data_IF_004353689621
#
_entry.id   IF_004353689621
#
_cell.length_a   1.000
_cell.length_b   1.000
_cell.length_c   1.000
_cell.angle_alpha   90.00
_cell.angle_beta   90.00
_cell.angle_gamma   90.00
#
_symmetry.space_group_name_H-M   'P 1'
#
loop_
_entity.id
_entity.type
_entity.pdbx_description
1 polymer ?
#
# COMPACT_ATOMS: atom_id res chain seq x y z
N UNK A 1 34.50 -5.70 10.78
CA UNK A 1 34.06 -4.21 10.80
C UNK A 1 34.25 -3.33 12.18
N UNK A 2 35.13 -2.31 12.48
CA UNK A 2 35.12 -1.78 13.78
C UNK A 2 34.22 -0.87 14.62
N UNK A 3 33.39 -1.05 15.77
CA UNK A 3 32.33 -0.21 16.02
C UNK A 3 33.42 0.21 17.29
N UNK A 4 33.19 1.79 17.29
CA UNK A 4 33.36 2.51 18.33
C UNK A 4 32.51 2.46 19.80
N UNK A 5 32.81 1.84 20.76
CA UNK A 5 32.49 1.68 21.91
C UNK A 5 32.21 3.21 22.81
N UNK A 6 30.72 2.88 23.34
CA UNK A 6 30.52 4.65 24.03
C UNK A 6 30.63 4.51 25.72
N UNK A 7 30.54 5.14 26.73
CA UNK A 7 30.41 4.79 27.63
C UNK A 7 28.93 5.78 27.47
N UNK A 8 28.63 5.63 28.96
CA UNK A 8 26.63 6.38 29.54
C UNK A 8 27.32 8.08 29.16
N UNK A 9 28.39 8.40 29.29
CA UNK A 9 28.98 10.15 29.49
C UNK A 9 29.17 10.17 28.14
N UNK A 10 29.25 9.46 27.29
CA UNK A 10 29.68 10.05 25.71
C UNK A 10 31.14 9.77 25.52
N UNK A 11 32.18 9.30 26.19
CA UNK A 11 33.49 9.50 26.01
C UNK A 11 33.51 7.82 25.33
N UNK A 12 34.57 7.79 24.13
CA UNK A 12 35.03 6.66 23.44
C UNK A 12 35.81 5.95 24.39
N UNK A 13 35.14 4.85 24.73
CA UNK A 13 36.57 3.82 25.70
C UNK A 13 36.99 2.66 25.34
N UNK A 14 36.44 1.98 23.71
CA UNK A 14 37.35 1.57 23.02
C UNK A 14 36.51 1.53 21.98
N UNK A 15 36.75 -0.23 20.99
CA UNK A 15 36.41 0.00 19.96
C UNK A 15 36.21 -1.83 19.98
N UNK A 16 34.93 -1.95 19.33
CA UNK A 16 34.48 -3.75 19.32
C UNK A 16 34.57 -4.55 17.54
N UNK A 17 35.12 -5.13 17.46
CA UNK A 17 35.50 -5.34 16.18
C UNK A 17 34.33 -6.50 16.14
N UNK A 18 33.59 -6.33 14.78
CA UNK A 18 32.73 -7.51 14.14
C UNK A 18 32.98 -7.58 12.85
N UNK A 19 33.01 -9.35 12.58
CA UNK A 19 33.00 -9.97 11.23
C UNK A 19 31.60 -10.12 11.11
N UNK A 20 30.98 -8.95 9.52
CA UNK A 20 29.81 -9.42 8.65
C UNK A 20 29.81 -10.56 8.27
N UNK A 21 30.48 -11.07 8.01
CA UNK A 21 30.45 -12.75 7.75
C UNK A 21 30.01 -13.79 9.03
N UNK A 22 30.04 -13.46 10.19
CA UNK A 22 29.11 -14.50 11.26
C UNK A 22 27.50 -13.68 11.45
N UNK A 23 27.46 -12.80 10.80
CA UNK A 23 26.21 -11.92 10.89
C UNK A 23 24.93 -12.92 9.63
N UNK A 24 25.36 -12.46 8.82
CA UNK A 24 25.05 -12.87 7.42
C UNK A 24 26.05 -13.34 6.53
N UNK A 25 25.95 -14.96 6.03
CA UNK A 25 27.26 -15.31 4.99
C UNK A 25 26.91 -15.18 4.22
N UNK A 26 25.65 -14.98 3.27
CA UNK A 26 25.50 -14.07 2.17
C UNK A 26 24.35 -13.11 2.18
N UNK A 27 24.04 -11.97 1.32
CA UNK A 27 23.62 -10.84 1.07
C UNK A 27 22.34 -10.94 0.04
N UNK A 28 20.75 -11.33 0.27
CA UNK A 28 19.97 -11.70 -0.22
C UNK A 28 19.62 -10.50 -1.17
N UNK A 29 19.69 -9.94 -2.31
CA UNK A 29 19.06 -8.75 -2.50
C UNK A 29 17.37 -8.86 -2.78
N UNK A 30 16.71 -10.12 -3.22
CA UNK A 30 15.57 -10.11 -3.34
C UNK A 30 14.95 -10.34 -1.79
N UNK A 31 15.32 -11.03 -0.82
CA UNK A 31 14.62 -11.14 0.82
C UNK A 31 14.39 -9.58 1.38
N UNK A 32 16.03 -8.77 0.67
CA UNK A 32 15.67 -7.16 1.74
C UNK A 32 14.86 -6.49 0.75
N UNK A 33 14.67 -6.18 -1.18
CA UNK A 33 13.70 -5.85 -1.21
C UNK A 33 12.10 -6.37 -0.56
N UNK A 34 12.04 -7.78 -0.46
CA UNK A 34 10.68 -8.11 -0.37
C UNK A 34 10.28 -7.74 1.25
N UNK A 35 11.43 -8.02 2.35
CA UNK A 35 11.47 -7.00 3.66
C UNK A 35 11.07 -5.16 3.60
N UNK A 36 11.30 -4.50 2.96
CA UNK A 36 11.28 -3.26 2.47
C UNK A 36 9.89 -3.38 1.90
N UNK A 37 9.52 -3.60 0.60
CA UNK A 37 8.18 -3.37 0.63
C UNK A 37 7.04 -3.99 1.36
N UNK A 38 7.15 -4.83 2.38
CA UNK A 38 6.18 -5.40 3.25
C UNK A 38 6.29 -4.24 3.98
N UNK A 39 7.51 -3.28 4.24
CA UNK A 39 7.59 -2.24 5.09
C UNK A 39 6.68 -1.23 5.17
N UNK A 40 7.02 -1.11 3.79
CA UNK A 40 6.13 0.40 3.13
C UNK A 40 4.20 -0.67 2.60
N UNK A 41 4.22 -1.39 2.83
CA UNK A 41 3.32 -1.75 2.21
C UNK A 41 2.16 -1.58 3.50
N UNK A 42 3.25 -1.89 4.76
CA UNK A 42 2.36 -1.76 6.14
C UNK A 42 2.15 -0.51 6.81
N UNK A 43 2.63 0.37 6.35
CA UNK A 43 2.51 1.65 6.63
C UNK A 43 1.27 2.64 5.80
N UNK A 44 1.15 1.92 4.60
CA UNK A 44 -0.23 1.89 3.77
C UNK A 44 -1.99 2.28 4.73
N UNK A 45 -2.33 3.53 5.24
CA UNK A 45 -3.63 3.51 5.88
C UNK A 45 -4.37 2.65 5.31
N UNK A 46 -5.39 3.13 3.79
CA UNK A 46 -5.82 2.00 2.92
C UNK A 46 -7.44 2.40 3.29
N UNK A 47 -7.52 3.29 3.66
CA UNK A 47 -9.00 3.99 3.99
C UNK A 47 -9.75 4.50 2.60
N UNK A 48 -8.75 5.03 1.57
CA UNK A 48 -10.19 5.66 0.54
C UNK A 48 -10.91 4.60 -0.36
N UNK A 49 -12.24 5.63 -0.30
CA UNK A 49 -13.09 5.30 -0.62
C UNK A 49 -13.76 6.53 -1.38
N UNK A 50 -14.23 5.61 -2.67
CA UNK A 50 -14.87 6.63 -3.77
C UNK A 50 -16.62 5.49 -3.71
N UNK A 51 -17.56 6.51 -3.81
CA UNK A 51 -18.72 6.01 -4.33
C UNK A 51 -19.54 5.63 -5.64
N UNK A 52 -19.75 4.21 -5.26
CA UNK A 52 -20.42 3.23 -6.48
C UNK A 52 -21.78 4.26 -7.40
N UNK A 53 -22.02 3.67 -8.16
CA UNK A 53 -23.39 4.37 -8.86
C UNK A 53 -24.26 3.96 -7.75
N UNK A 54 -24.07 3.00 -7.25
CA UNK A 54 -25.49 2.19 -5.88
C UNK A 54 -25.17 3.21 -5.23
N UNK A 55 -24.66 4.62 -4.66
CA UNK A 55 -23.80 4.64 -3.27
C UNK A 55 -24.37 6.23 -3.73
N UNK A 56 -24.28 6.80 -4.56
CA UNK A 56 -24.03 8.05 -5.38
C UNK A 56 -25.92 8.12 -4.98
N UNK A 57 -26.22 9.60 -4.35
CA UNK A 57 -27.40 10.18 -4.24
C UNK A 57 -28.03 10.46 -5.82
N UNK A 58 -29.60 9.89 -5.81
CA UNK A 58 -30.29 9.77 -7.35
C UNK A 58 -31.29 8.80 -7.99
N UNK A 59 -31.77 9.23 -8.89
CA UNK A 59 -33.04 8.06 -9.27
C UNK A 59 -31.88 7.00 -9.66
N UNK A 60 -32.51 6.09 -10.08
CA UNK A 60 -32.23 5.22 -10.87
C UNK A 60 -32.70 4.76 -12.11
N UNK A 61 -34.08 5.73 -12.08
CA UNK A 61 -34.70 6.36 -13.74
C UNK A 61 -34.04 6.26 -14.51
N UNK A 62 -34.47 5.96 -16.00
CA UNK A 62 -34.03 6.34 -17.34
C UNK A 62 -34.35 7.72 -17.41
N UNK A 63 -33.39 8.52 -17.81
CA UNK A 63 -33.30 9.57 -18.10
C UNK A 63 -34.49 10.31 -19.26
N UNK A 64 -34.39 9.57 -20.35
CA UNK A 64 -35.33 9.70 -21.17
C UNK A 64 -35.44 8.28 -22.09
N UNK A 65 -36.87 8.31 -23.09
CA UNK A 65 -36.98 7.22 -23.71
C UNK A 65 -35.82 6.70 -24.91
N UNK A 66 -35.66 5.55 -25.63
CA UNK A 66 -34.65 4.69 -25.89
C UNK A 66 -34.49 5.42 -27.40
N UNK A 67 -35.59 6.14 -28.24
CA UNK A 67 -35.43 6.95 -29.29
C UNK A 67 -36.44 7.78 -29.30
N UNK A 68 -36.45 8.73 -31.01
CA UNK A 68 -37.27 10.10 -30.62
C UNK A 68 -37.17 11.34 -30.02
N UNK A 69 -36.12 10.88 -29.16
CA UNK A 69 -35.66 12.48 -28.64
C UNK A 69 -34.90 13.56 -29.17
N UNK A 70 -33.98 13.35 -30.16
CA UNK A 70 -33.10 13.89 -30.80
C UNK A 70 -31.77 13.38 -30.65
N UNK A 71 -31.91 12.79 -28.80
CA UNK A 71 -30.28 13.05 -28.06
C UNK A 71 -30.12 11.63 -27.79
N UNK A 72 -28.82 11.92 -27.94
CA UNK A 72 -27.36 10.63 -28.25
C UNK A 72 -28.42 9.80 -26.18
N UNK A 73 -28.49 7.83 -26.76
CA UNK A 73 -28.91 7.51 -25.88
C UNK A 73 -28.57 7.48 -24.42
N UNK A 74 -29.51 7.21 -23.18
CA UNK A 74 -29.16 7.61 -22.16
C UNK A 74 -29.74 6.54 -21.23
N UNK A 75 -28.98 5.74 -19.76
CA UNK A 75 -29.36 5.44 -18.75
C UNK A 75 -29.98 6.10 -17.12
N UNK A 76 -30.14 5.99 -16.63
CA UNK A 76 -29.62 6.97 -15.12
C UNK A 76 -28.88 7.74 -14.63
N UNK A 77 -28.96 9.09 -14.35
CA UNK A 77 -28.56 10.00 -14.16
C UNK A 77 -27.38 9.39 -13.45
N UNK A 78 -27.13 9.12 -12.49
CA UNK A 78 -25.71 8.74 -11.36
C UNK A 78 -24.95 7.40 -12.36
N UNK A 79 -25.28 6.93 -13.50
CA UNK A 79 -23.94 6.51 -14.16
C UNK A 79 -22.90 7.21 -14.11
N UNK A 80 -21.61 5.87 -13.96
CA UNK A 80 -20.85 6.59 -14.23
C UNK A 80 -19.61 7.02 -15.31
N UNK A 81 -21.05 7.29 -16.46
CA UNK A 81 -20.72 8.18 -17.69
C UNK A 81 -20.81 9.26 -17.63
N UNK A 82 -21.75 10.18 -16.84
CA UNK A 82 -22.20 11.32 -16.37
C UNK A 82 -21.65 11.78 -15.30
N UNK A 83 -21.71 13.16 -15.61
CA UNK A 83 -21.43 14.11 -14.31
C UNK A 83 -22.22 13.87 -13.07
N UNK A 84 -21.54 13.99 -12.26
CA UNK A 84 -21.97 13.62 -11.05
C UNK A 84 -22.38 12.21 -10.40
N UNK A 85 -22.19 11.38 -11.44
CA UNK A 85 -22.54 10.09 -11.29
C UNK A 85 -21.52 9.02 -10.12
N UNK A 86 -21.79 7.92 -10.14
CA UNK A 86 -20.56 7.29 -9.44
C UNK A 86 -19.48 6.25 -9.62
N UNK A 87 -18.26 6.32 -9.29
CA UNK A 87 -17.02 5.55 -10.47
C UNK A 87 -17.52 4.29 -10.41
N UNK A 88 -17.29 3.71 -11.92
CA UNK A 88 -17.21 2.25 -12.34
C UNK A 88 -17.24 1.26 -11.58
N UNK A 89 -15.60 1.59 -11.24
CA UNK A 89 -14.61 0.77 -9.93
C UNK A 89 -13.76 1.72 -8.92
N UNK A 90 -14.98 1.48 -8.24
CA UNK A 90 -15.13 2.15 -7.27
C UNK A 90 -13.74 2.33 -6.23
N UNK A 91 -13.08 2.56 -5.30
CA UNK A 91 -12.09 2.40 -4.88
C UNK A 91 -12.95 2.14 -2.97
N UNK A 92 -12.50 0.87 -2.55
CA UNK A 92 -12.74 0.45 -1.42
C UNK A 92 -11.51 0.57 -0.27
N UNK A 93 -11.87 0.62 0.96
CA UNK A 93 -11.31 0.69 2.27
C UNK A 93 -10.90 -1.20 2.03
N UNK A 94 -9.13 -1.30 2.05
CA UNK A 94 -8.92 -2.68 2.47
C UNK A 94 -7.44 -2.09 3.10
N UNK A 95 -7.49 -3.43 3.98
CA UNK A 95 -5.79 -4.02 4.37
C UNK A 95 -4.67 -3.48 2.93
N UNK A 96 -3.69 -3.39 3.21
CA UNK A 96 -2.68 -3.83 2.08
C UNK A 96 -1.53 -4.31 2.87
N UNK A 97 -1.18 -4.69 4.71
CA UNK A 97 -0.27 -5.13 5.37
C UNK A 97 -0.23 -7.11 4.62
N UNK A 98 0.61 -6.92 5.08
CA UNK A 98 1.16 -8.56 4.94
C UNK A 98 2.59 -8.66 5.78
N UNK A 99 2.79 -10.13 5.99
CA UNK A 99 3.52 -10.76 6.72
C UNK A 99 4.90 -11.54 6.60
N UNK A 100 5.66 -11.34 6.38
CA UNK A 100 6.79 -12.30 5.73
C UNK A 100 6.92 -13.08 7.22
N UNK A 101 7.16 -14.59 6.74
CA UNK A 101 8.08 -15.73 8.08
C UNK A 101 8.77 -14.70 9.04
N UNK A 102 8.52 -15.08 10.13
CA UNK A 102 9.64 -14.60 11.03
C UNK A 102 11.16 -15.01 10.94
N UNK A 103 11.03 -16.40 10.80
CA UNK A 103 12.77 -16.31 10.05
C UNK A 103 13.77 -15.61 8.98
N UNK A 104 12.98 -15.28 8.05
CA UNK A 104 12.73 -14.44 6.75
C UNK A 104 13.14 -13.14 7.44
N UNK A 105 12.74 -12.73 7.87
CA UNK A 105 12.23 -11.22 8.41
C UNK A 105 13.64 -11.42 9.42
N UNK A 106 13.83 -11.94 10.23
CA UNK A 106 15.61 -11.78 11.41
C UNK A 106 16.43 -12.11 10.21
N UNK A 107 17.11 -12.97 9.57
CA UNK A 107 18.12 -12.97 8.38
C UNK A 107 17.80 -11.62 7.52
N UNK A 108 16.78 -11.12 7.33
CA UNK A 108 16.84 -9.80 6.42
C UNK A 108 17.31 -8.83 7.07
N UNK A 109 16.90 -8.86 8.55
CA UNK A 109 17.32 -7.86 9.80
C UNK A 109 19.18 -7.90 10.30
N UNK A 110 19.64 -9.15 9.82
CA UNK A 110 21.03 -9.54 9.93
C UNK A 110 22.05 -8.98 9.00
N UNK A 111 21.22 -8.92 7.73
CA UNK A 111 21.99 -8.61 6.16
C UNK A 111 22.33 -7.05 6.22
#
# INVERSE_FOLDING_TARGET
MNLAVYDISGKKVGSYEIDPAELAPSVSKQLLHDAVVMYQANQRQGTQKTKTRGEVAGSTRKLYRQKGTGNARAGARRSGTRRGGGHIFAKRPRDFGWRMPRKALQVATRM
#
